data_IF_873765324388
#
_entry.id   IF_873765324388
#
_cell.length_a   1.000
_cell.length_b   1.000
_cell.length_c   1.000
_cell.angle_alpha   90.00
_cell.angle_beta   90.00
_cell.angle_gamma   90.00
#
_symmetry.space_group_name_H-M   'P 1'
#
loop_
_entity.id
_entity.type
_entity.pdbx_description
1 polymer ?
#
# COMPACT_ATOMS: atom_id res chain seq x y z
N UNK A 1 7.76 10.17 -6.73
CA UNK A 1 8.57 10.18 -5.57
C UNK A 1 9.69 9.57 -6.27
N UNK A 2 10.81 9.97 -6.11
CA UNK A 2 12.35 9.45 -6.51
C UNK A 2 12.77 7.94 -5.52
N UNK A 3 12.95 6.64 -6.18
CA UNK A 3 13.42 5.77 -5.81
C UNK A 3 14.51 5.31 -5.63
N UNK A 4 15.68 6.45 -6.34
CA UNK A 4 16.72 6.06 -6.71
C UNK A 4 17.71 7.23 -7.29
N UNK A 5 18.90 6.69 -7.56
CA UNK A 5 19.78 7.74 -9.05
C UNK A 5 20.95 6.63 -9.06
N UNK A 6 21.54 6.91 -10.22
CA UNK A 6 22.27 6.00 -11.08
C UNK A 6 22.67 6.75 -12.12
N UNK A 7 24.28 5.91 -12.58
CA UNK A 7 25.06 6.42 -13.88
C UNK A 7 23.94 6.62 -15.20
N UNK A 8 24.60 7.60 -15.74
CA UNK A 8 23.86 7.78 -17.24
C UNK A 8 24.87 7.61 -18.43
N UNK A 9 24.88 7.04 -19.44
CA UNK A 9 26.10 6.75 -20.34
C UNK A 9 25.88 7.98 -21.38
N UNK A 10 27.05 8.79 -20.89
CA UNK A 10 26.46 10.13 -21.67
C UNK A 10 27.22 9.94 -23.12
N UNK A 11 26.50 11.03 -23.96
CA UNK A 11 27.30 11.52 -25.53
C UNK A 11 29.23 11.04 -25.62
N UNK A 12 30.08 11.13 -24.82
CA UNK A 12 31.24 11.53 -25.07
C UNK A 12 31.63 9.95 -24.18
N UNK A 13 30.84 8.87 -23.84
CA UNK A 13 31.37 7.81 -23.26
C UNK A 13 31.27 7.32 -22.16
N UNK A 14 31.42 8.74 -21.34
CA UNK A 14 31.43 8.73 -19.96
C UNK A 14 29.99 8.50 -19.10
N UNK A 15 30.64 7.49 -18.03
CA UNK A 15 29.17 7.54 -16.96
C UNK A 15 29.33 8.67 -16.45
N UNK A 16 28.42 9.37 -16.16
CA UNK A 16 27.61 10.48 -15.21
C UNK A 16 26.66 10.41 -14.15
N UNK A 17 26.54 10.73 -12.89
CA UNK A 17 25.57 10.67 -12.11
C UNK A 17 25.73 12.19 -11.84
N UNK A 18 23.99 12.98 -12.34
CA UNK A 18 24.20 14.22 -12.03
C UNK A 18 23.10 14.31 -10.85
N UNK A 19 22.79 13.50 -10.23
CA UNK A 19 21.98 12.93 -9.13
C UNK A 19 22.56 13.11 -8.04
N UNK A 20 24.03 12.11 -8.21
CA UNK A 20 24.71 11.71 -6.97
C UNK A 20 24.87 13.32 -5.80
N UNK A 21 24.93 12.83 -4.81
CA UNK A 21 24.78 13.01 -3.05
C UNK A 21 24.01 14.56 -3.28
N UNK A 22 23.05 14.37 -4.17
CA UNK A 22 21.83 15.62 -4.15
C UNK A 22 20.87 15.17 -4.18
N UNK A 23 19.99 14.48 -4.65
CA UNK A 23 18.92 13.45 -4.60
C UNK A 23 19.53 12.05 -3.67
N UNK A 24 17.77 12.25 -2.61
CA UNK A 24 17.87 10.71 -2.13
C UNK A 24 16.69 9.90 -2.13
N UNK A 25 16.96 8.68 -2.15
CA UNK A 25 15.09 7.89 -2.27
C UNK A 25 14.43 8.50 -1.54
N UNK A 26 13.07 8.72 -1.73
CA UNK A 26 12.37 9.23 -0.50
C UNK A 26 11.72 10.66 -0.66
N UNK A 27 12.83 11.13 -1.49
CA UNK A 27 12.39 13.06 -2.17
C UNK A 27 11.05 13.02 -3.37
N UNK A 28 10.42 13.70 -2.89
CA UNK A 28 9.05 14.19 -3.94
C UNK A 28 9.32 15.18 -4.79
N UNK A 29 9.46 15.23 -6.31
CA UNK A 29 9.13 16.61 -7.12
C UNK A 29 8.56 16.95 -7.08
N UNK A 30 8.14 18.27 -6.55
CA UNK A 30 7.19 19.06 -6.64
C UNK A 30 6.74 20.04 -7.95
N UNK A 31 8.24 20.68 -8.61
CA UNK A 31 7.89 21.37 -9.12
C UNK A 31 9.38 21.08 -10.19
N UNK A 32 9.26 21.72 -11.25
CA UNK A 32 10.76 21.96 -12.49
C UNK A 32 10.74 23.22 -12.88
N UNK A 33 11.92 23.94 -12.79
CA UNK A 33 11.97 25.12 -13.02
C UNK A 33 10.53 26.15 -12.75
N UNK A 34 9.91 25.90 -11.42
CA UNK A 34 8.93 26.65 -10.85
C UNK A 34 7.89 26.25 -11.51
N UNK A 35 7.92 25.34 -12.41
CA UNK A 35 6.48 24.63 -13.00
C UNK A 35 6.16 23.74 -12.05
N UNK A 36 4.78 23.29 -11.56
CA UNK A 36 4.21 22.09 -10.85
C UNK A 36 4.45 21.17 -11.82
N UNK A 37 4.81 20.08 -11.71
CA UNK A 37 4.35 18.66 -12.36
C UNK A 37 3.35 17.95 -11.45
N UNK A 38 3.03 16.90 -12.47
CA UNK A 38 2.05 16.11 -11.72
C UNK A 38 2.07 14.24 -11.80
N UNK A 39 2.78 14.21 -12.91
CA UNK A 39 3.25 12.64 -13.27
C UNK A 39 4.82 12.48 -14.10
N UNK A 40 4.93 11.52 -13.97
CA UNK A 40 6.91 11.13 -14.42
C UNK A 40 6.37 11.54 -16.37
N UNK A 41 5.37 11.41 -17.03
CA UNK A 41 5.36 11.68 -18.10
C UNK A 41 5.78 13.47 -18.84
N UNK A 42 5.29 14.70 -17.57
CA UNK A 42 5.99 16.09 -17.76
C UNK A 42 6.93 15.83 -17.45
N UNK A 43 7.57 15.30 -16.37
CA UNK A 43 9.14 15.47 -16.06
C UNK A 43 9.68 14.94 -17.12
N UNK A 44 9.38 13.82 -17.77
CA UNK A 44 10.36 13.52 -19.08
C UNK A 44 10.41 14.39 -20.18
N UNK A 45 9.32 14.86 -20.57
CA UNK A 45 9.07 15.84 -21.24
C UNK A 45 9.96 17.30 -21.03
N UNK A 46 10.14 17.47 -19.69
CA UNK A 46 10.72 19.13 -19.27
C UNK A 46 12.17 18.59 -19.33
N UNK A 47 12.91 17.48 -18.97
CA UNK A 47 13.94 17.03 -19.40
C UNK A 47 14.61 17.31 -20.25
N UNK A 48 14.01 16.42 -21.55
CA UNK A 48 13.90 16.03 -22.52
C UNK A 48 14.19 17.71 -23.68
N UNK A 49 13.38 18.67 -23.27
CA UNK A 49 13.44 19.84 -23.68
C UNK A 49 14.43 20.75 -23.07
N UNK A 50 14.97 20.27 -22.25
CA UNK A 50 16.36 20.78 -21.52
C UNK A 50 17.46 21.39 -22.30
N UNK A 51 17.51 20.52 -23.29
CA UNK A 51 18.81 20.23 -23.95
C UNK A 51 20.39 20.39 -23.43
N UNK A 52 20.39 19.69 -22.21
CA UNK A 52 21.34 20.07 -20.86
C UNK A 52 21.62 20.90 -20.21
N UNK A 53 20.36 21.51 -20.21
CA UNK A 53 20.57 23.06 -19.82
C UNK A 53 20.45 22.75 -18.02
N UNK A 54 20.92 23.10 -17.14
CA UNK A 54 20.89 23.22 -15.31
C UNK A 54 19.47 22.97 -15.29
N UNK A 55 18.76 22.62 -14.50
CA UNK A 55 17.23 22.76 -14.21
C UNK A 55 17.32 22.88 -12.61
N UNK A 56 15.92 23.50 -11.95
CA UNK A 56 15.66 24.00 -10.70
C UNK A 56 14.74 22.59 -10.45
N UNK A 57 14.86 21.98 -9.11
CA UNK A 57 13.77 20.77 -9.07
C UNK A 57 13.17 21.53 -7.34
N UNK A 58 12.41 21.59 -7.24
CA UNK A 58 11.77 21.74 -5.87
C UNK A 58 11.34 20.41 -5.64
N UNK A 59 12.15 20.20 -4.40
CA UNK A 59 11.61 18.62 -3.70
C UNK A 59 11.16 18.86 -2.60
N UNK A 60 10.35 18.05 -2.49
CA UNK A 60 10.06 17.50 -0.45
C UNK A 60 10.43 16.50 -0.36
N UNK A 61 11.51 16.50 0.70
CA UNK A 61 12.61 15.79 1.73
C UNK A 61 11.82 15.55 2.99
N UNK A 62 11.32 14.17 3.27
CA UNK A 62 10.16 14.42 4.36
C UNK A 62 9.22 15.76 4.22
N UNK A 63 9.69 16.24 5.62
CA UNK A 63 8.65 17.37 6.05
C UNK A 63 9.02 19.05 5.23
N UNK A 64 10.23 18.77 4.64
CA UNK A 64 10.87 20.11 4.41
C UNK A 64 10.83 20.35 2.86
N UNK A 65 10.88 21.44 2.46
CA UNK A 65 10.94 21.81 0.90
C UNK A 65 12.72 22.42 0.51
N UNK A 66 12.97 21.44 -0.52
CA UNK A 66 14.77 22.15 -0.57
C UNK A 66 14.41 22.02 -2.18
N UNK A 67 15.14 22.90 -2.36
CA UNK A 67 15.19 23.34 -3.78
C UNK A 67 17.28 22.86 -4.40
N UNK A 68 17.26 22.06 -5.40
CA UNK A 68 18.05 21.55 -5.88
C UNK A 68 18.58 21.90 -7.32
N UNK A 69 19.67 21.86 -7.79
CA UNK A 69 19.80 22.21 -9.56
C UNK A 69 20.36 20.92 -10.11
N UNK A 70 20.15 20.36 -10.79
CA UNK A 70 20.57 19.09 -11.52
C UNK A 70 21.02 19.82 -13.32
N UNK A 71 21.96 19.26 -13.54
CA UNK A 71 22.35 18.99 -14.91
C UNK A 71 21.98 18.25 -15.77
N UNK A 72 20.71 17.60 -16.78
CA UNK A 72 20.56 16.51 -17.19
C UNK A 72 21.88 16.36 -18.25
N UNK A 73 22.35 14.99 -18.28
CA UNK A 73 23.21 14.26 -19.54
C UNK A 73 22.75 14.12 -20.46
N UNK A 74 23.32 14.76 -21.82
CA UNK A 74 22.71 14.25 -22.99
C UNK A 74 23.41 12.47 -23.38
N UNK A 75 22.44 11.83 -23.82
CA UNK A 75 22.75 10.36 -24.40
C UNK A 75 23.02 10.32 -25.69
N UNK A 76 23.40 9.13 -26.08
CA UNK A 76 23.85 9.36 -27.56
C UNK A 76 22.44 8.94 -28.36
N UNK A 77 21.40 8.58 -27.61
CA UNK A 77 20.39 8.75 -28.85
C UNK A 77 19.68 10.41 -28.93
N UNK A 78 20.16 11.46 -28.45
CA UNK A 78 20.05 12.44 -28.54
C UNK A 78 18.82 12.84 -27.61
N UNK A 79 18.80 11.87 -26.06
CA UNK A 79 17.61 12.43 -25.03
C UNK A 79 18.87 12.68 -23.70
N UNK A 80 17.97 13.52 -22.92
CA UNK A 80 18.35 14.09 -22.25
C UNK A 80 18.12 13.51 -20.74
N UNK A 81 19.04 13.23 -20.00
CA UNK A 81 18.44 12.34 -18.50
C UNK A 81 19.17 12.50 -17.40
N UNK A 82 18.23 12.99 -15.88
CA UNK A 82 18.54 12.92 -14.79
C UNK A 82 19.58 12.21 -14.08
N UNK A 83 19.33 11.06 -14.68
CA UNK A 83 20.00 9.60 -13.59
C UNK A 83 19.11 9.54 -12.08
N UNK A 84 18.07 9.60 -12.34
CA UNK A 84 17.13 9.48 -11.62
C UNK A 84 15.74 8.32 -11.57
N UNK A 85 15.70 7.40 -10.86
CA UNK A 85 14.36 6.37 -11.25
C UNK A 85 12.95 7.41 -10.46
N UNK A 86 12.22 7.35 -11.21
CA UNK A 86 10.88 7.63 -10.48
C UNK A 86 9.84 7.11 -10.40
N UNK A 87 8.50 7.03 -9.32
CA UNK A 87 7.73 6.46 -9.59
C UNK A 87 6.68 7.50 -9.22
N UNK A 88 5.44 7.51 -10.22
CA UNK A 88 4.29 8.56 -9.69
C UNK A 88 3.08 7.84 -9.23
N UNK A 89 2.68 6.39 -9.69
CA UNK A 89 1.46 5.15 -9.42
C UNK A 89 2.08 3.78 -9.16
N UNK A 90 1.55 3.76 -7.50
CA UNK A 90 1.87 2.34 -7.04
C UNK A 90 0.39 1.79 -7.09
N UNK A 91 0.15 0.43 -6.91
CA UNK A 91 -1.10 -0.43 -7.20
C UNK A 91 -0.66 -1.53 -6.20
N UNK A 92 -1.60 -1.77 -5.96
CA UNK A 92 -1.55 -2.86 -5.07
C UNK A 92 -3.36 -3.63 -4.36
N UNK A 93 -3.04 -4.74 -4.25
CA UNK A 93 -4.47 -5.86 -3.63
C UNK A 93 -4.32 -5.78 -2.01
N UNK A 94 -5.17 -5.43 -1.79
CA UNK A 94 -5.71 -5.75 -0.35
C UNK A 94 -6.83 -5.98 -0.10
N UNK A 95 -7.33 -5.83 1.06
CA UNK A 95 -8.86 -6.16 1.78
C UNK A 95 -9.78 -4.67 2.36
N UNK A 96 -10.83 -4.69 1.51
CA UNK A 96 -11.63 -3.46 2.47
C UNK A 96 -12.07 -4.23 3.89
N UNK A 97 -11.94 -3.49 5.40
CA UNK A 97 -12.07 -4.48 6.34
C UNK A 97 -13.70 -3.93 6.44
N UNK A 98 -14.18 -2.62 7.09
CA UNK A 98 -15.48 -2.58 6.47
C UNK A 98 -15.43 -0.87 6.02
N UNK A 99 -17.18 -0.78 5.86
CA UNK A 99 -17.94 0.58 5.24
C UNK A 99 -19.07 0.77 6.72
N UNK A 100 -18.93 1.96 6.63
CA UNK A 100 -19.71 2.71 7.71
C UNK A 100 -20.90 3.37 6.93
N UNK A 101 -22.51 3.83 7.16
CA UNK A 101 -23.63 3.71 7.04
C UNK A 101 -23.21 5.26 6.20
N UNK A 102 -22.21 5.94 6.45
CA UNK A 102 -22.40 7.17 5.38
C UNK A 102 -21.69 7.17 3.97
N UNK A 103 -21.08 6.02 4.00
CA UNK A 103 -20.12 4.95 3.12
C UNK A 103 -18.94 5.77 2.80
N UNK A 104 -18.49 5.69 4.30
CA UNK A 104 -16.81 5.61 4.46
C UNK A 104 -16.53 4.11 4.79
N UNK A 105 -14.94 4.03 4.52
CA UNK A 105 -14.67 3.12 4.67
C UNK A 105 -12.91 2.94 5.41
N UNK A 106 -12.86 2.16 6.11
CA UNK A 106 -11.22 1.77 6.11
C UNK A 106 -10.74 -0.26 5.54
N UNK A 107 -9.33 0.13 5.00
CA UNK A 107 -8.52 -1.24 4.94
C UNK A 107 -7.06 -1.12 5.20
N UNK A 108 -6.88 -2.60 4.79
CA UNK A 108 -5.54 -3.19 5.07
C UNK A 108 -5.29 -3.11 5.98
N UNK A 109 -5.81 -2.35 7.25
CA UNK A 109 -4.87 -1.89 8.55
C UNK A 109 -3.37 -1.75 8.53
N UNK A 110 -2.67 -1.56 7.79
CA UNK A 110 -1.27 -0.74 7.70
C UNK A 110 -1.59 0.74 6.37
N UNK A 111 -0.58 1.05 6.75
CA UNK A 111 -0.39 2.38 5.37
C UNK A 111 0.34 1.20 4.36
N UNK A 112 -0.27 2.18 3.19
CA UNK A 112 0.85 1.59 1.75
C UNK A 112 2.04 2.67 1.91
N UNK A 113 3.20 1.70 1.85
CA UNK A 113 4.84 2.14 1.87
C UNK A 113 5.19 1.66 0.61
N UNK A 114 6.55 2.69 0.10
CA UNK A 114 7.29 2.00 -0.95
C UNK A 114 7.61 1.53 -0.84
N UNK A 115 7.77 0.68 -1.46
CA UNK A 115 8.84 -1.02 -0.91
C UNK A 115 10.08 -0.72 -1.54
N UNK A 116 10.59 0.02 -2.39
CA UNK A 116 11.83 -0.02 -1.86
C UNK A 116 12.76 1.18 -1.20
N UNK A 117 12.22 2.18 -0.32
CA UNK A 117 12.56 3.18 0.00
C UNK A 117 11.74 2.98 1.61
N UNK A 118 10.84 2.22 1.64
CA UNK A 118 9.96 1.88 3.17
C UNK A 118 8.99 2.83 3.62
N UNK A 119 9.16 3.86 3.27
CA UNK A 119 8.42 5.19 3.52
C UNK A 119 7.00 5.04 3.51
N UNK A 120 6.36 5.97 4.08
CA UNK A 120 4.57 5.33 3.72
C UNK A 120 4.53 6.83 2.82
N UNK A 121 3.83 6.32 1.83
CA UNK A 121 3.04 7.05 0.84
C UNK A 121 2.17 8.50 1.34
N UNK A 122 3.01 9.66 0.72
CA UNK A 122 2.01 10.81 1.00
C UNK A 122 0.87 10.50 -0.58
N UNK A 123 -0.20 10.26 0.09
CA UNK A 123 -1.45 10.60 -0.83
C UNK A 123 -1.74 11.92 -1.95
N UNK A 124 -1.70 12.34 -3.10
CA UNK A 124 -2.52 13.44 -3.75
C UNK A 124 -3.70 12.90 -4.00
N UNK A 125 -3.56 12.01 -4.62
CA UNK A 125 -4.76 10.91 -5.27
C UNK A 125 -4.83 9.57 -5.06
N UNK A 126 -5.88 8.77 -4.26
CA UNK A 126 -6.34 7.35 -4.65
C UNK A 126 -7.32 6.99 -5.24
N UNK A 127 -7.42 5.54 -6.00
CA UNK A 127 -8.87 5.02 -6.06
C UNK A 127 -9.15 3.39 -5.75
N UNK A 128 -10.01 3.42 -5.21
CA UNK A 128 -10.39 1.70 -4.67
C UNK A 128 -11.39 1.43 -6.49
N UNK A 129 -10.70 -0.13 -6.60
CA UNK A 129 -10.98 -0.97 -7.69
C UNK A 129 -11.26 -2.33 -6.90
N UNK A 130 -12.49 -2.83 -8.04
CA UNK A 130 -12.80 -4.19 -7.38
C UNK A 130 -11.15 -5.07 -8.25
N UNK A 131 -10.56 -5.71 -7.60
CA UNK A 131 -9.61 -6.74 -7.84
C UNK A 131 -10.19 -8.09 -7.72
N UNK A 132 -9.46 -8.85 -9.25
CA UNK A 132 -10.47 -10.50 -8.94
C UNK A 132 -8.95 -11.08 -9.32
N UNK A 133 -8.99 -11.98 -8.22
CA UNK A 133 -7.85 -12.94 -7.87
C UNK A 133 -8.00 -14.00 -8.89
N UNK A 134 -7.24 -14.24 -9.21
CA UNK A 134 -6.78 -15.24 -10.45
C UNK A 134 -5.77 -16.48 -9.33
N UNK A 135 -4.67 -16.08 -8.82
CA UNK A 135 -4.19 -16.69 -8.33
C UNK A 135 -3.60 -17.04 -6.97
N UNK A 136 -2.87 -18.04 -6.30
CA UNK A 136 -2.26 -17.68 -5.06
C UNK A 136 -0.96 -18.45 -4.72
N UNK A 137 0.25 -17.63 -4.46
CA UNK A 137 1.51 -18.12 -4.09
C UNK A 137 1.23 -18.66 -2.41
N UNK A 138 1.73 -20.19 -2.43
CA UNK A 138 1.33 -20.35 -1.08
C UNK A 138 2.31 -19.72 -0.17
N UNK A 139 2.28 -19.14 0.97
CA UNK A 139 3.05 -19.15 1.92
C UNK A 139 3.94 -20.49 2.65
N UNK A 140 5.05 -20.01 2.78
CA UNK A 140 5.68 -20.93 3.36
C UNK A 140 6.99 -20.27 4.07
N UNK A 141 7.27 -21.33 5.33
CA UNK A 141 8.35 -20.41 6.12
C UNK A 141 9.91 -19.81 5.40
N UNK A 142 10.19 -18.37 5.49
CA UNK A 142 11.06 -17.76 4.70
C UNK A 142 10.47 -17.28 3.70
N UNK A 143 9.14 -17.70 3.16
CA UNK A 143 8.63 -16.92 2.13
C UNK A 143 7.46 -16.82 2.30
N UNK A 144 6.80 -15.31 2.59
CA UNK A 144 5.48 -15.18 2.30
C UNK A 144 4.50 -15.50 1.15
N UNK A 145 3.72 -16.17 0.99
CA UNK A 145 2.44 -16.13 0.07
C UNK A 145 1.93 -14.96 -0.69
N UNK A 146 1.37 -14.78 -1.83
CA UNK A 146 1.01 -13.79 -2.12
C UNK A 146 -0.71 -14.27 -3.15
N UNK A 147 -1.70 -13.29 -3.43
CA UNK A 147 -2.57 -13.31 -3.84
C UNK A 147 -2.01 -12.10 -5.39
N UNK A 148 -2.36 -12.97 -6.35
CA UNK A 148 -2.17 -12.68 -7.61
C UNK A 148 -3.46 -12.22 -8.19
N UNK A 149 -3.85 -11.02 -8.39
CA UNK A 149 -4.74 -10.24 -9.48
C UNK A 149 -4.70 -9.45 -10.48
N UNK A 150 -5.70 -9.63 -10.75
CA UNK A 150 -5.77 -8.36 -11.52
C UNK A 150 -7.02 -7.48 -11.37
N UNK A 151 -6.21 -5.88 -11.32
CA UNK A 151 -7.14 -4.41 -11.05
C UNK A 151 -8.24 -3.90 -12.54
N UNK A 152 -8.97 -3.91 -13.12
CA UNK A 152 -9.44 -3.38 -14.26
C UNK A 152 -9.54 -1.56 -14.03
N UNK A 153 -8.50 -0.71 -14.25
CA UNK A 153 -8.69 0.44 -14.31
C UNK A 153 -9.47 0.90 -15.48
N UNK A 154 -10.52 1.37 -15.18
CA UNK A 154 -11.98 1.60 -16.08
C UNK A 154 -12.75 2.69 -15.31
N UNK A 155 -13.28 3.90 -15.94
CA UNK A 155 -14.15 4.61 -14.57
C UNK A 155 -15.14 4.09 -14.01
N UNK A 156 -15.70 3.10 -14.69
CA UNK A 156 -17.06 2.40 -14.66
C UNK A 156 -16.48 1.38 -13.75
N UNK A 157 -15.56 1.06 -13.38
CA UNK A 157 -15.14 0.06 -12.29
C UNK A 157 -14.72 0.33 -10.85
N UNK A 158 -14.48 1.79 -11.08
CA UNK A 158 -13.93 2.36 -9.93
C UNK A 158 -15.04 2.06 -8.43
N UNK A 159 -14.95 1.95 -7.88
CA UNK A 159 -15.71 1.95 -6.08
C UNK A 159 -15.60 3.05 -5.19
N UNK A 160 -14.66 3.65 -5.25
CA UNK A 160 -14.65 4.89 -4.60
C UNK A 160 -13.24 5.38 -4.66
N UNK A 161 -12.79 6.42 -3.87
CA UNK A 161 -11.49 7.23 -3.59
C UNK A 161 -10.62 6.93 -2.60
N UNK A 162 -9.75 6.57 -2.26
CA UNK A 162 -7.96 6.94 -1.08
C UNK A 162 -8.27 8.23 -0.85
N UNK A 163 -8.77 8.64 0.51
CA UNK A 163 -8.28 10.21 0.85
C UNK A 163 -7.29 9.55 2.07
N UNK A 164 -7.41 9.12 2.54
CA UNK A 164 -6.18 9.18 3.89
C UNK A 164 -5.41 7.62 3.52
N UNK A 165 -3.80 7.89 4.10
CA UNK A 165 -2.79 6.71 3.49
C UNK A 165 -2.03 7.17 5.58
N UNK A 166 -2.30 6.33 5.95
CA UNK A 166 -1.40 6.59 7.56
C UNK A 166 -0.66 4.93 8.09
N UNK A 167 -0.40 4.53 9.20
CA UNK A 167 0.17 3.66 9.51
C UNK A 167 -0.83 2.33 9.90
N UNK A 168 -2.09 3.25 10.26
CA UNK A 168 -3.20 1.90 10.95
C UNK A 168 -4.20 1.51 9.50
N UNK A 169 -4.12 2.06 8.59
CA UNK A 169 -4.63 2.00 7.04
C UNK A 169 -4.87 2.73 6.67
N UNK A 170 -5.62 2.71 5.67
CA UNK A 170 -6.07 3.49 4.38
C UNK A 170 -7.80 3.92 4.53
N UNK A 171 -7.96 5.07 4.29
CA UNK A 171 -9.34 5.17 4.20
C UNK A 171 -10.08 6.19 2.93
N UNK A 172 -11.05 6.40 3.08
CA UNK A 172 -11.63 6.66 1.46
C UNK A 172 -13.10 6.64 1.74
N UNK A 173 -14.06 7.15 0.56
CA UNK A 173 -15.38 7.15 0.57
C UNK A 173 -15.83 6.50 -0.69
N UNK A 174 -16.64 5.59 -0.52
CA UNK A 174 -17.29 5.01 -1.39
C UNK A 174 -18.11 5.84 -2.56
N UNK A 175 -17.96 5.39 -3.66
CA UNK A 175 -19.33 6.18 -4.98
C UNK A 175 -20.12 5.13 -4.79
N UNK A 176 -21.12 5.40 -5.16
CA UNK A 176 -22.65 5.23 -5.60
C UNK A 176 -22.99 3.54 -5.53
N UNK A 177 -21.80 3.10 -6.27
CA UNK A 177 -21.28 1.80 -6.96
C UNK A 177 -21.18 0.99 -5.93
N UNK A 178 -19.89 1.29 -5.55
CA UNK A 178 -19.11 1.07 -4.39
C UNK A 178 -20.16 0.74 -3.31
N UNK A 179 -20.93 1.76 -2.89
CA UNK A 179 -21.81 1.47 -2.01
C UNK A 179 -22.83 0.55 -1.73
N UNK A 180 -23.58 -0.06 -3.32
CA UNK A 180 -24.60 -0.76 -3.95
C UNK A 180 -23.72 -1.84 -3.54
N UNK A 181 -21.92 -2.50 -3.97
CA UNK A 181 -21.87 -3.50 -4.03
C UNK A 181 -21.51 -4.12 -2.66
N UNK A 182 -20.38 -3.38 -2.03
CA UNK A 182 -19.78 -3.59 -0.78
C UNK A 182 -20.89 -3.36 0.62
N UNK A 183 -21.92 -2.98 -0.09
CA UNK A 183 -22.83 -3.16 1.35
C UNK A 183 -23.54 -4.62 1.73
N UNK A 184 -22.97 -4.98 2.86
CA UNK A 184 -23.44 -6.32 2.68
C UNK A 184 -24.04 -6.80 4.39
N UNK A 185 -23.15 -7.65 5.03
CA UNK A 185 -23.84 -8.03 6.85
C UNK A 185 -22.72 -6.37 7.15
N UNK A 186 -24.25 -6.13 8.18
CA UNK A 186 -24.18 -5.43 9.33
C UNK A 186 -23.65 -6.23 10.85
N UNK A 187 -22.49 -5.34 11.40
CA UNK A 187 -21.70 -6.17 12.76
C UNK A 187 -21.51 -5.13 13.09
N UNK A 188 -21.94 -5.65 14.87
CA UNK A 188 -20.94 -4.60 16.09
C UNK A 188 -19.55 -4.84 16.04
N UNK A 189 -19.15 -3.56 16.12
CA UNK A 189 -17.71 -3.24 16.92
C UNK A 189 -17.48 -3.81 17.94
N UNK A 190 -16.41 -4.89 18.25
CA UNK A 190 -16.06 -5.35 19.73
C UNK A 190 -14.23 -4.51 20.20
N UNK A 191 -15.24 -3.85 21.11
CA UNK A 191 -13.53 -2.93 21.61
C UNK A 191 -12.89 -3.56 22.39
N UNK A 192 -11.51 -2.93 22.25
CA UNK A 192 -10.46 -3.93 22.29
C UNK A 192 -10.12 -4.60 23.81
N UNK A 193 -11.02 -4.22 24.43
CA UNK A 193 -11.53 -4.38 26.32
C UNK A 193 -12.02 -5.68 26.14
N UNK A 194 -12.97 -6.12 24.94
CA UNK A 194 -13.37 -7.20 24.95
C UNK A 194 -12.64 -8.44 24.22
N UNK A 195 -12.10 -8.00 23.52
CA UNK A 195 -10.84 -8.82 22.70
C UNK A 195 -10.15 -9.88 23.31
N UNK A 196 -10.80 -10.95 23.41
CA UNK A 196 -9.39 -12.40 24.35
C UNK A 196 -8.52 -13.37 23.20
N UNK A 197 -8.01 -13.81 23.84
CA UNK A 197 -7.08 -15.10 23.53
C UNK A 197 -8.16 -16.20 23.17
N UNK A 198 -7.75 -17.11 22.50
CA UNK A 198 -8.96 -17.95 21.90
C UNK A 198 -9.41 -17.69 20.53
N UNK A 199 -10.44 -18.55 20.76
CA UNK A 199 -11.23 -18.56 19.25
C UNK A 199 -11.61 -17.95 18.06
N UNK A 200 -11.72 -17.41 17.52
CA UNK A 200 -12.00 -16.43 16.48
C UNK A 200 -12.22 -16.65 14.94
N UNK A 201 -12.29 -15.94 13.62
CA UNK A 201 -12.68 -16.41 12.33
C UNK A 201 -11.97 -14.98 12.06
N UNK A 202 -11.65 -15.24 9.98
CA UNK A 202 -11.45 -13.90 9.40
C UNK A 202 -11.95 -14.23 8.22
N UNK A 203 -12.84 -12.63 7.57
CA UNK A 203 -13.28 -12.98 6.29
C UNK A 203 -12.06 -12.57 5.18
N UNK A 204 -11.93 -13.03 4.38
CA UNK A 204 -11.20 -13.01 3.15
C UNK A 204 -11.85 -13.81 2.06
N UNK A 205 -11.14 -13.74 0.37
CA UNK A 205 -12.04 -13.80 -0.52
C UNK A 205 -10.52 -14.51 -1.30
N UNK A 206 -9.82 -15.48 -0.95
CA UNK A 206 -8.96 -16.17 -1.44
C UNK A 206 -8.89 -16.86 -2.62
N UNK A 207 -10.43 -17.35 -3.33
CA UNK A 207 -10.70 -17.99 -4.12
C UNK A 207 -12.09 -17.60 -5.69
N UNK A 208 -11.89 -16.32 -4.54
CA UNK A 208 -12.95 -15.22 -5.44
C UNK A 208 -14.71 -15.04 -4.89
N UNK A 209 -14.31 -15.54 -3.94
CA UNK A 209 -15.71 -15.67 -2.67
C UNK A 209 -14.94 -15.17 -1.31
N UNK A 210 -15.95 -14.53 -0.80
CA UNK A 210 -15.53 -14.50 0.48
C UNK A 210 -16.28 -15.17 1.44
N UNK A 211 -15.11 -15.75 1.93
CA UNK A 211 -15.34 -16.94 3.27
C UNK A 211 -14.75 -16.65 4.25
N UNK A 212 -15.68 -17.05 5.79
CA UNK A 212 -15.18 -17.39 7.06
C UNK A 212 -14.39 -18.42 6.63
N UNK A 213 -13.15 -18.24 7.29
CA UNK A 213 -11.96 -19.21 8.18
C UNK A 213 -11.74 -19.45 9.68
N UNK A 214 -11.56 -20.31 10.23
CA UNK A 214 -11.38 -20.02 11.94
C UNK A 214 -10.27 -19.75 12.04
N UNK A 215 -9.30 -18.97 12.95
CA UNK A 215 -8.56 -18.56 13.31
C UNK A 215 -8.20 -18.76 14.91
N UNK A 216 -6.95 -18.42 15.71
CA UNK A 216 -7.10 -18.54 16.84
C UNK A 216 -6.36 -17.30 17.16
N UNK A 217 -6.89 -16.35 18.29
CA UNK A 217 -6.19 -15.04 18.77
C UNK A 217 -5.06 -15.20 20.02
N UNK A 218 -3.76 -15.35 19.78
CA UNK A 218 -2.63 -15.97 21.05
C UNK A 218 -2.33 -14.76 21.83
N UNK A 219 -1.80 -13.72 21.11
CA UNK A 219 -1.27 -12.53 22.13
C UNK A 219 -1.78 -11.50 22.09
N UNK A 220 -2.17 -10.62 22.79
CA UNK A 220 -2.96 -9.31 23.13
C UNK A 220 -1.75 -8.24 23.55
N UNK A 221 -1.84 -7.49 22.52
CA UNK A 221 -1.16 -5.87 23.36
C UNK A 221 -2.02 -5.19 23.27
N UNK A 222 -2.78 -4.99 24.49
CA UNK A 222 -3.72 -3.37 24.48
C UNK A 222 -3.32 -2.19 24.92
N UNK A 223 -1.50 -1.98 24.86
CA UNK A 223 -1.55 -0.81 25.13
C UNK A 223 -0.83 -0.43 23.84
N UNK A 224 -0.15 -1.21 22.64
CA UNK A 224 -0.26 -0.33 21.18
C UNK A 224 -0.96 0.18 20.65
N UNK A 225 -0.93 1.78 21.50
CA UNK A 225 -2.03 2.51 20.59
C UNK A 225 -1.74 2.70 19.02
N UNK A 226 -0.66 3.12 19.04
CA UNK A 226 -0.12 3.65 17.58
C UNK A 226 0.62 2.61 16.40
N UNK A 227 -0.01 0.92 17.05
CA UNK A 227 1.23 -0.08 16.13
C UNK A 227 -0.42 -0.84 15.53
N UNK A 228 0.13 -1.21 14.32
CA UNK A 228 -0.98 -1.83 13.70
C UNK A 228 -0.45 -3.52 13.57
N UNK A 229 0.03 -3.91 15.32
CA UNK A 229 0.49 -4.95 15.53
C UNK A 229 -0.26 -5.47 17.05
N UNK A 230 -1.40 -5.25 17.32
CA UNK A 230 -2.43 -5.20 18.80
C UNK A 230 -1.88 -7.05 19.55
N UNK A 231 -2.47 -8.08 18.35
CA UNK A 231 -2.75 -9.04 18.50
C UNK A 231 -2.13 -10.02 17.57
N UNK A 232 -1.72 -11.37 17.97
CA UNK A 232 -1.26 -12.12 16.92
C UNK A 232 -2.49 -13.10 16.56
N UNK A 233 -2.42 -13.61 15.41
CA UNK A 233 -3.71 -14.43 14.44
C UNK A 233 -2.89 -15.91 14.53
N UNK A 234 -3.35 -16.59 14.66
CA UNK A 234 -2.58 -18.28 14.28
C UNK A 234 -4.07 -18.81 13.34
N UNK A 235 -3.57 -18.82 12.42
CA UNK A 235 -4.78 -19.65 11.14
C UNK A 235 -4.76 -21.11 12.00
N UNK A 236 -6.13 -22.06 12.12
CA UNK A 236 -6.73 -23.13 12.02
C UNK A 236 -7.52 -23.96 11.41
N UNK A 237 -7.83 -23.49 10.66
CA UNK A 237 -8.89 -23.51 9.38
C UNK A 237 -7.98 -24.50 8.52
N UNK A 238 -8.57 -25.73 8.27
CA UNK A 238 -7.55 -26.28 7.42
C UNK A 238 -7.74 -26.40 5.91
N UNK A 239 -9.19 -25.81 5.90
CA UNK A 239 -9.15 -25.35 4.32
C UNK A 239 -8.49 -23.85 3.54
N UNK A 240 -7.87 -23.48 4.62
CA UNK A 240 -7.21 -22.08 4.56
C UNK A 240 -5.83 -22.57 4.39
N UNK A 241 -5.34 -23.49 5.14
CA UNK A 241 -3.79 -23.64 4.81
C UNK A 241 -3.55 -24.45 4.08
N UNK A 242 -4.55 -25.61 3.59
CA UNK A 242 -4.39 -26.12 2.21
C UNK A 242 -4.08 -25.17 0.69
N UNK A 243 -4.87 -24.09 0.89
CA UNK A 243 -5.30 -23.72 -0.04
C UNK A 243 -4.16 -22.14 -0.24
N UNK A 244 -3.85 -21.83 0.83
CA UNK A 244 -2.80 -20.61 1.32
C UNK A 244 -1.27 -21.04 1.72
N UNK A 245 -1.45 -21.99 2.46
CA UNK A 245 -0.33 -22.29 3.43
C UNK A 245 -0.65 -21.27 4.62
N UNK A 246 -1.81 -20.62 4.76
CA UNK A 246 -1.79 -19.56 5.96
C UNK A 246 -1.91 -18.32 5.51
N UNK A 247 -2.04 -16.88 6.16
CA UNK A 247 -2.02 -16.14 5.80
C UNK A 247 -0.84 -15.52 4.96
N UNK A 248 -1.65 -14.78 3.28
CA UNK A 248 -0.65 -14.52 2.46
C UNK A 248 -0.77 -12.84 2.13
N UNK A 249 0.32 -11.95 1.22
CA UNK A 249 0.10 -10.87 1.13
C UNK A 249 -1.69 -10.63 0.24
N UNK A 250 -2.08 -9.76 0.07
CA UNK A 250 -3.10 -9.50 -0.34
C UNK A 250 -4.26 -9.67 0.93
N UNK A 251 -4.30 -10.49 2.08
CA UNK A 251 -5.27 -10.63 3.21
C UNK A 251 -4.89 -9.47 4.29
N UNK A 252 -3.90 -8.24 4.04
CA UNK A 252 -3.96 -7.16 5.07
C UNK A 252 -5.24 -6.83 4.72
N UNK A 253 -5.75 -6.09 6.21
CA UNK A 253 -7.46 -5.77 5.99
C UNK A 253 -8.75 -6.73 5.98
N UNK A 254 -8.14 -7.93 6.30
CA UNK A 254 -9.50 -9.39 6.16
C UNK A 254 -9.79 -9.00 7.48
N UNK A 255 -11.32 -8.69 7.59
CA UNK A 255 -12.03 -8.58 8.90
C UNK A 255 -11.68 -9.74 9.92
N UNK A 256 -11.59 -9.18 11.06
CA UNK A 256 -11.22 -10.25 12.45
C UNK A 256 -12.93 -10.16 12.99
N UNK A 257 -13.55 -11.20 13.56
CA UNK A 257 -14.21 -11.69 14.26
C UNK A 257 -14.39 -12.22 15.45
N UNK A 258 -14.82 -11.81 16.38
CA UNK A 258 -14.89 -12.55 17.51
C UNK A 258 -16.16 -12.56 18.19
N UNK A 259 -16.89 -13.03 18.91
CA UNK A 259 -18.15 -13.57 19.34
C UNK A 259 -19.11 -12.67 18.80
N UNK A 260 -19.23 -12.76 17.73
CA UNK A 260 -19.78 -12.01 16.50
C UNK A 260 -19.87 -10.37 16.07
N UNK A 261 -18.52 -10.20 16.48
CA UNK A 261 -18.47 -8.58 16.77
C UNK A 261 -17.00 -8.48 16.11
N UNK A 262 -16.91 -7.32 15.11
CA UNK A 262 -15.88 -7.12 14.31
C UNK A 262 -14.54 -7.03 15.31
N UNK A 263 -14.15 -6.93 15.48
CA UNK A 263 -12.47 -6.67 16.49
C UNK A 263 -11.44 -5.80 16.19
N UNK A 264 -11.40 -6.55 14.54
CA UNK A 264 -10.37 -5.82 13.58
C UNK A 264 -9.73 -6.38 12.76
N UNK A 265 -8.68 -6.01 11.79
CA UNK A 265 -8.18 -6.66 10.65
C UNK A 265 -6.70 -7.28 10.84
N UNK A 266 -6.46 -8.23 10.09
CA UNK A 266 -5.34 -8.92 9.64
C UNK A 266 -4.20 -8.13 9.49
N UNK A 267 -3.63 -7.64 9.67
CA UNK A 267 -1.98 -6.64 9.23
C UNK A 267 -0.89 -7.58 8.11
N UNK A 268 -0.23 -8.15 9.02
CA UNK A 268 1.11 -9.00 8.34
C UNK A 268 1.13 -9.82 8.77
N UNK A 269 1.63 -10.91 8.01
CA UNK A 269 2.00 -12.05 8.10
C UNK A 269 3.76 -12.04 8.58
N UNK A 270 3.76 -13.59 9.50
CA UNK A 270 5.26 -13.56 9.87
C UNK A 270 6.00 -14.78 8.73
N UNK A 271 7.21 -14.00 8.56
CA UNK A 271 7.83 -14.56 7.22
C UNK A 271 8.59 -16.02 7.84
N UNK A 272 8.59 -16.17 9.51
CA UNK A 272 9.11 -17.38 9.66
C UNK A 272 8.25 -18.61 10.56
N UNK A 273 6.95 -18.16 9.59
CA UNK A 273 5.57 -19.09 9.86
C UNK A 273 4.05 -18.40 9.39
N UNK A 274 4.24 -18.91 8.34
CA UNK A 274 2.58 -18.34 7.39
C UNK A 274 1.52 -18.51 7.95
N UNK A 275 1.48 -19.49 8.89
CA UNK A 275 -0.04 -19.71 9.90
C UNK A 275 -0.03 -18.29 10.23
N UNK A 276 0.90 -17.63 11.41
CA UNK A 276 0.58 -16.73 11.72
C UNK A 276 0.70 -15.61 11.39
N UNK A 277 0.31 -14.68 12.00
CA UNK A 277 0.56 -13.18 11.88
C UNK A 277 -0.37 -12.13 12.83
N UNK A 278 -0.16 -10.74 12.14
CA UNK A 278 -0.08 -9.72 12.92
C UNK A 278 -2.12 -9.16 12.97
N UNK A 279 -2.68 -8.67 13.87
CA UNK A 279 -3.60 -8.15 13.13
C UNK A 279 -4.02 -6.80 14.32
N UNK A 280 -4.51 -5.69 13.76
CA UNK A 280 -5.21 -4.38 14.24
C UNK A 280 -6.44 -4.11 14.84
N UNK A 281 -6.65 -3.59 16.21
CA UNK A 281 -7.59 -3.69 16.71
C UNK A 281 -8.36 -2.48 15.89
N UNK A 282 -9.76 -2.62 15.17
CA UNK A 282 -10.93 -2.15 15.15
C UNK A 282 -11.23 -0.29 15.50
N UNK A 283 -10.80 -0.36 16.79
CA UNK A 283 -11.48 1.21 17.16
C UNK A 283 -9.51 2.28 16.79
N UNK A 284 -8.54 1.24 16.70
CA UNK A 284 -7.42 1.78 16.03
C UNK A 284 -7.30 2.39 14.21
N UNK A 285 -8.36 1.41 13.55
CA UNK A 285 -8.74 2.02 11.85
C UNK A 285 -9.39 2.74 11.75
N UNK A 286 -10.98 2.98 13.04
CA UNK A 286 -11.62 4.30 12.99
C UNK A 286 -11.33 5.60 13.50
N UNK A 287 -10.32 5.89 14.37
CA UNK A 287 -9.53 6.78 14.79
C UNK A 287 -9.81 7.45 13.74
#
# INVERSE_FOLDING_TARGET
MIIGAGEVDAVDELQKNPAENIIRPGDYILEVNGKKISDKNELIEMVGKSDGQKMQLLLRRGLEKVTVALTPVMTRDGSCKLGIWVRDNIQGIGTLTFVRDDGTYAALGHGISDIDTGELLQLSEGQLYRSKILSVSRGARGNPGELKGMITYRDQEQLGSISVNQYNGISGSLNERGKKELAHRQMEIGLKQEVTAGPASILCSVDGEVKEYQVEIREIDYRGESSNKNFVIHVTDSRLLESTGGIVQGMSGSPVIQNGKLIGAVTHVFVQDAASGYGIFVENMVS
#
